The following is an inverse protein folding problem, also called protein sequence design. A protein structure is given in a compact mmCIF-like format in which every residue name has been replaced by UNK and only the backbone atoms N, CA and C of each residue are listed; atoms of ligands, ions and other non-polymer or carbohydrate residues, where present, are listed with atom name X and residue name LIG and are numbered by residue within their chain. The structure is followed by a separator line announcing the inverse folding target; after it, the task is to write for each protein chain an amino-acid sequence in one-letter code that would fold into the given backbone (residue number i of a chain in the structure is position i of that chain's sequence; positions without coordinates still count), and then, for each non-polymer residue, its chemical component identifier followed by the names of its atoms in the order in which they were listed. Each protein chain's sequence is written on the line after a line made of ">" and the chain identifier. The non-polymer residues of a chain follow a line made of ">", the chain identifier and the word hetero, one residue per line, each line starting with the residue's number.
data_IF_874638359466
#
_entry.id   IF_874638359466
#
_cell.length_a   1.000
_cell.length_b   1.000
_cell.length_c   1.000
_cell.angle_alpha   90.00
_cell.angle_beta   90.00
_cell.angle_gamma   90.00
#
_symmetry.space_group_name_H-M   'P 1'
#
loop_
_entity.id
_entity.type
_entity.pdbx_description
1 polymer ?
#
# COMPACT_ATOMS: atom_id res chain seq x y z
N UNK A 1 20.96 7.72 -8.34
CA UNK A 1 21.61 6.62 -7.72
C UNK A 1 20.53 5.47 -7.53
N UNK A 2 21.02 4.79 -8.82
CA UNK A 2 20.13 3.76 -8.76
C UNK A 2 19.78 2.91 -7.74
N UNK A 3 18.96 2.71 -6.81
CA UNK A 3 18.70 1.59 -5.58
C UNK A 3 19.02 -0.04 -6.61
N UNK A 4 19.97 -0.53 -6.55
CA UNK A 4 20.16 -1.90 -6.70
C UNK A 4 19.16 -2.63 -6.00
N UNK A 5 18.43 -3.25 -7.39
CA UNK A 5 17.29 -4.68 -6.95
C UNK A 5 18.08 -5.38 -5.97
N UNK A 6 19.08 -5.52 -5.59
CA UNK A 6 19.41 -7.09 -5.13
C UNK A 6 19.36 -6.94 -3.93
N UNK A 7 19.53 -5.78 -3.40
CA UNK A 7 19.11 -4.87 -1.81
C UNK A 7 18.02 -5.22 -1.18
N UNK A 8 16.79 -5.14 -2.14
CA UNK A 8 15.69 -5.24 -2.02
C UNK A 8 14.90 -5.99 -0.60
N UNK A 9 16.05 -7.33 -0.59
CA UNK A 9 15.50 -8.48 -0.12
C UNK A 9 15.04 -9.02 1.05
N UNK A 10 15.68 -7.66 2.14
CA UNK A 10 15.40 -7.92 3.51
C UNK A 10 14.73 -6.66 4.07
N UNK A 11 13.46 -6.73 4.84
CA UNK A 11 12.82 -5.55 5.68
C UNK A 11 13.83 -4.96 6.09
N UNK A 12 14.37 -3.51 6.31
CA UNK A 12 14.66 -2.63 6.84
C UNK A 12 14.26 -1.62 7.79
N UNK A 13 12.94 -1.23 7.58
CA UNK A 13 12.10 -0.54 8.17
C UNK A 13 10.99 -1.10 8.82
N UNK A 14 10.78 -1.00 10.20
CA UNK A 14 9.62 -1.10 11.13
C UNK A 14 8.57 0.07 10.90
N UNK A 15 7.46 -0.02 10.79
CA UNK A 15 6.42 1.18 10.63
C UNK A 15 5.47 1.58 11.95
N UNK A 16 5.71 0.04 12.79
CA UNK A 16 4.46 0.32 14.17
C UNK A 16 5.23 1.47 15.24
N UNK A 17 4.67 2.07 16.17
CA UNK A 17 5.17 2.82 17.00
C UNK A 17 5.66 2.06 18.01
N UNK A 18 4.08 0.80 18.42
CA UNK A 18 5.03 0.26 19.41
C UNK A 18 5.36 -1.20 19.23
N UNK A 19 5.84 -1.62 20.42
CA UNK A 19 6.27 -3.08 20.61
C UNK A 19 4.80 -3.62 21.38
N UNK A 20 4.24 -4.44 21.29
CA UNK A 20 3.21 -5.55 21.76
C UNK A 20 3.87 -6.62 22.89
N UNK A 21 3.33 -6.30 24.23
CA UNK A 21 3.84 -7.89 24.92
C UNK A 21 3.32 -8.86 24.51
N UNK A 22 3.86 -9.95 24.65
CA UNK A 22 3.38 -11.45 24.03
C UNK A 22 1.69 -11.61 25.22
N UNK A 23 1.07 -12.63 24.29
CA UNK A 23 -0.35 -12.10 24.81
C UNK A 23 -1.73 -11.16 24.67
N UNK A 24 -0.71 -9.81 24.12
CA UNK A 24 -1.65 -8.72 24.12
C UNK A 24 -2.73 -9.24 23.19
N UNK A 25 -4.07 -8.61 23.00
CA UNK A 25 -4.86 -9.13 21.90
C UNK A 25 -5.10 -7.49 21.31
N UNK A 26 -5.05 -7.65 19.95
CA UNK A 26 -5.38 -6.71 18.83
C UNK A 26 -6.46 -5.89 19.25
N UNK A 27 -6.19 -4.21 19.06
CA UNK A 27 -7.45 -3.39 18.80
C UNK A 27 -7.49 -2.58 17.97
N UNK A 28 -8.09 -3.28 17.23
CA UNK A 28 -8.60 -3.11 15.61
C UNK A 28 -9.51 -1.92 15.18
N UNK A 29 -9.09 -0.65 14.72
CA UNK A 29 -9.67 0.71 14.47
C UNK A 29 -9.37 0.94 13.28
N UNK A 30 -10.22 1.67 12.76
CA UNK A 30 -10.60 2.00 11.08
C UNK A 30 -10.57 3.24 10.83
N UNK A 31 -9.70 4.35 10.38
CA UNK A 31 -10.17 5.04 9.74
C UNK A 31 -10.15 5.07 8.23
N UNK A 32 -11.26 6.07 7.74
CA UNK A 32 -12.14 5.87 6.31
C UNK A 32 -11.08 7.29 5.73
N UNK A 33 -10.74 7.54 4.10
CA UNK A 33 -10.66 8.63 3.36
C UNK A 33 -12.29 8.97 2.95
N UNK A 34 -12.42 10.13 2.49
CA UNK A 34 -13.89 10.36 1.73
C UNK A 34 -13.62 10.35 0.41
N UNK A 35 -14.16 9.40 -0.26
CA UNK A 35 -14.24 8.94 -1.59
C UNK A 35 -13.57 10.38 -2.47
N UNK A 36 -12.80 10.47 -3.14
CA UNK A 36 -12.67 11.65 -4.56
C UNK A 36 -13.30 11.35 -5.76
N UNK A 37 -13.79 11.95 -6.15
CA UNK A 37 -13.52 11.89 -7.87
C UNK A 37 -12.41 12.34 -8.41
N UNK A 38 -11.68 13.05 -8.24
CA UNK A 38 -10.60 13.68 -8.47
C UNK A 38 -9.53 12.45 -8.15
N UNK A 39 -9.09 12.13 -7.48
CA UNK A 39 -8.35 10.96 -6.38
C UNK A 39 -8.72 9.47 -7.73
N UNK A 40 -9.76 9.36 -7.68
CA UNK A 40 -10.18 8.29 -8.74
C UNK A 40 -10.35 8.41 -10.11
N UNK A 41 -10.31 9.47 -10.48
CA UNK A 41 -9.75 9.94 -12.04
C UNK A 41 -8.11 9.84 -12.37
N UNK A 42 -7.61 10.40 -11.01
CA UNK A 42 -6.05 10.18 -11.62
C UNK A 42 -5.58 8.90 -11.46
N UNK A 43 -6.05 7.92 -10.69
CA UNK A 43 -6.33 6.21 -10.76
C UNK A 43 -6.26 6.13 -12.41
N UNK A 44 -7.29 6.22 -12.59
CA UNK A 44 -7.89 5.69 -14.11
C UNK A 44 -6.47 5.86 -14.65
N UNK A 45 -6.61 7.50 -14.95
CA UNK A 45 -5.55 7.93 -15.93
C UNK A 45 -4.59 7.80 -16.24
N UNK A 46 -4.08 7.67 -14.80
CA UNK A 46 -2.43 7.08 -14.60
C UNK A 46 -2.78 5.11 -15.34
N UNK A 47 -3.76 4.33 -14.95
CA UNK A 47 -3.08 3.22 -15.05
C UNK A 47 -3.22 3.09 -16.60
N UNK A 48 -4.18 3.67 -17.47
CA UNK A 48 -4.35 4.15 -18.97
C UNK A 48 -2.86 4.53 -19.48
N UNK A 49 -2.42 6.02 -19.30
CA UNK A 49 -1.45 6.36 -19.32
C UNK A 49 -0.66 5.70 -19.29
N UNK A 50 0.41 4.90 -18.48
CA UNK A 50 1.63 4.23 -17.90
C UNK A 50 1.00 3.12 -18.06
N UNK A 51 0.30 2.10 -18.53
CA UNK A 51 0.04 0.84 -19.11
C UNK A 51 0.45 -0.05 -17.73
N UNK A 52 0.40 0.51 -16.46
CA UNK A 52 0.27 -0.32 -15.45
C UNK A 52 -0.92 -0.49 -14.63
N UNK A 53 -1.35 -1.71 -13.29
CA UNK A 53 -2.35 -2.10 -13.10
C UNK A 53 -2.87 -0.67 -11.45
N UNK A 54 -3.80 -0.90 -11.11
CA UNK A 54 -4.35 0.77 -10.13
C UNK A 54 -3.41 -0.28 -9.05
N UNK A 55 -3.70 -1.37 -8.66
CA UNK A 55 -2.43 -2.33 -7.24
C UNK A 55 -1.19 -1.01 -7.54
N UNK A 56 -0.47 -1.53 -8.71
CA UNK A 56 1.08 -1.09 -8.87
C UNK A 56 1.22 0.12 -8.07
N UNK A 57 0.54 1.36 -9.09
CA UNK A 57 0.55 3.09 -8.72
C UNK A 57 0.17 2.84 -6.99
N UNK A 58 -1.25 2.55 -6.33
CA UNK A 58 -1.29 2.55 -5.08
C UNK A 58 -0.23 2.03 -3.98
N UNK A 59 0.52 1.21 -4.16
CA UNK A 59 1.49 0.45 -4.06
C UNK A 59 2.99 1.23 -3.19
N UNK A 60 3.57 1.96 -4.88
CA UNK A 60 4.24 3.19 -4.98
C UNK A 60 4.10 4.20 -4.14
N UNK A 61 3.02 4.52 -4.12
CA UNK A 61 2.40 5.84 -3.62
C UNK A 61 2.01 5.43 -1.85
N UNK A 62 2.09 3.91 -1.54
CA UNK A 62 2.20 4.20 -0.31
C UNK A 62 3.12 4.09 0.20
N UNK A 63 4.39 3.18 -0.83
CA UNK A 63 5.75 3.80 -0.38
C UNK A 63 6.12 4.94 0.40
N UNK A 64 6.05 5.84 -0.97
CA UNK A 64 6.15 7.12 -0.55
C UNK A 64 5.76 7.80 0.86
N UNK A 65 4.06 7.10 0.92
CA UNK A 65 3.50 8.04 2.18
C UNK A 65 4.70 7.58 3.38
N UNK A 66 4.57 6.43 3.27
CA UNK A 66 5.55 5.60 4.45
C UNK A 66 6.67 6.29 4.78
N UNK A 67 7.61 6.63 3.71
CA UNK A 67 9.20 7.31 3.78
C UNK A 67 8.91 8.66 4.26
N UNK A 68 7.42 9.55 4.01
CA UNK A 68 7.34 10.89 4.24
C UNK A 68 7.12 10.79 6.00
N UNK A 69 5.85 9.84 6.16
CA UNK A 69 5.86 9.43 7.73
C UNK A 69 6.69 9.59 8.84
N UNK A 70 7.14 7.88 8.21
CA UNK A 70 7.59 7.23 8.97
C UNK A 70 9.30 6.85 8.81
N UNK A 71 9.82 7.23 7.50
CA UNK A 71 10.84 7.06 7.19
C UNK A 71 11.67 6.26 6.12
N UNK A 72 13.07 6.06 5.60
CA UNK A 72 13.17 5.77 4.42
C UNK A 72 13.71 3.90 4.61
N UNK A 73 13.26 3.34 4.09
CA UNK A 73 13.91 1.97 4.31
C UNK A 73 13.11 0.84 3.50
N UNK A 74 12.85 -0.32 3.39
CA UNK A 74 12.47 -1.45 2.67
C UNK A 74 11.58 -1.99 3.62
N UNK A 75 10.03 -2.26 3.45
CA UNK A 75 8.80 -3.04 4.53
C UNK A 75 8.40 -4.12 3.69
N UNK A 76 7.97 -4.96 4.45
CA UNK A 76 7.12 -6.57 3.79
C UNK A 76 5.89 -6.10 4.35
N UNK A 77 5.33 -5.93 2.46
CA UNK A 77 3.82 -6.04 2.31
C UNK A 77 3.56 -7.11 1.84
N UNK A 78 2.31 -7.60 2.50
CA UNK A 78 1.71 -8.39 1.45
C UNK A 78 0.79 -7.90 0.86
N UNK A 79 0.47 -8.25 -0.47
CA UNK A 79 -0.30 -7.98 -1.41
C UNK A 79 -1.71 -8.86 -1.58
N UNK A 80 -2.56 -8.92 -1.68
CA UNK A 80 -4.04 -9.19 -2.91
C UNK A 80 -4.35 -8.13 -3.65
N UNK A 81 -4.73 -8.56 -4.97
CA UNK A 81 -5.35 -8.13 -6.11
C UNK A 81 -6.76 -8.41 -6.78
N UNK A 82 -6.74 -7.86 -7.65
CA UNK A 82 -8.19 -8.58 -8.43
C UNK A 82 -8.02 -9.34 -9.43
N UNK A 83 -6.74 -9.72 -9.43
CA UNK A 83 -6.47 -11.20 -10.50
C UNK A 83 -5.37 -11.59 -9.80
N UNK A 84 -5.13 -11.41 -8.09
CA UNK A 84 -4.17 -12.21 -7.45
C UNK A 84 -5.10 -12.67 -6.13
N UNK A 85 -5.10 -13.96 -6.15
CA UNK A 85 -5.95 -15.23 -5.51
C UNK A 85 -5.47 -15.30 -3.97
N UNK A 86 -3.95 -15.24 -4.31
CA UNK A 86 -2.83 -15.65 -3.14
C UNK A 86 -2.16 -14.17 -2.48
N UNK A 87 -2.40 -14.41 -1.26
CA UNK A 87 -1.03 -13.24 -0.32
C UNK A 87 0.09 -13.74 -1.19
N UNK A 88 0.61 -12.59 -1.25
CA UNK A 88 2.15 -12.44 -1.52
C UNK A 88 3.03 -11.56 -0.78
N UNK A 89 4.27 -11.80 -0.11
CA UNK A 89 5.08 -10.95 0.50
C UNK A 89 5.80 -10.20 -0.63
N UNK A 90 5.78 -8.99 -0.63
CA UNK A 90 6.95 -7.93 -1.10
C UNK A 90 7.31 -7.23 -0.33
N UNK A 91 8.80 -7.22 -0.62
CA UNK A 91 9.21 -5.80 -0.71
C UNK A 91 9.40 -4.15 -0.97
N UNK A 92 8.57 -3.55 -0.02
CA UNK A 92 8.36 -2.68 -0.36
C UNK A 92 9.09 -1.43 -0.23
N UNK A 93 9.63 -0.57 -1.11
CA UNK A 93 10.58 0.52 -1.16
C UNK A 93 10.17 1.52 -0.84
N UNK A 94 10.69 2.20 0.31
CA UNK A 94 10.09 3.32 0.99
C UNK A 94 10.98 4.63 0.91
N UNK A 95 10.90 5.48 0.28
CA UNK A 95 11.66 6.47 -0.05
C UNK A 95 11.58 7.57 -0.81
N UNK A 96 11.62 8.80 0.04
CA UNK A 96 11.77 10.42 -0.14
C UNK A 96 12.07 10.84 -1.94
N UNK A 97 11.99 11.38 -2.74
CA UNK A 97 11.92 11.97 -3.70
C UNK A 97 13.41 12.31 -4.16
N UNK A 98 13.91 12.77 -2.82
CA UNK A 98 15.16 13.14 -2.87
C UNK A 98 16.14 11.41 -3.03
N UNK A 99 15.90 10.52 -2.87
CA UNK A 99 16.32 9.25 -3.16
C UNK A 99 15.83 8.40 -3.87
N UNK A 100 14.53 8.53 -4.63
CA UNK A 100 14.36 7.63 -5.46
C UNK A 100 12.89 8.39 -6.43
N UNK A 101 12.98 8.55 -7.54
CA UNK A 101 12.32 9.15 -7.93
C UNK A 101 10.61 8.14 -8.50
N UNK A 102 9.77 9.03 -8.73
CA UNK A 102 7.99 8.24 -9.18
C UNK A 102 8.44 7.23 -9.88
N UNK A 103 9.55 7.18 -11.35
CA UNK A 103 9.71 6.09 -12.26
C UNK A 103 10.17 5.07 -11.34
N UNK A 104 11.41 5.18 -10.74
CA UNK A 104 12.49 4.38 -9.91
C UNK A 104 11.33 3.49 -9.25
N UNK A 105 10.38 4.35 -8.37
CA UNK A 105 9.43 3.48 -7.67
C UNK A 105 8.41 2.73 -7.48
N UNK A 106 7.53 3.31 -8.97
CA UNK A 106 6.84 2.85 -9.99
C UNK A 106 7.54 1.11 -10.27
N UNK A 107 8.38 1.65 -11.15
CA UNK A 107 9.34 0.52 -11.75
C UNK A 107 9.90 -0.49 -10.73
N UNK A 108 10.13 -0.14 -9.85
CA UNK A 108 9.93 -1.76 -8.45
C UNK A 108 9.58 -2.19 -8.38
N UNK A 109 8.08 -1.65 -8.03
CA UNK A 109 6.56 -2.36 -7.54
C UNK A 109 6.39 -3.48 -9.20
N UNK A 110 6.67 -2.61 -9.89
CA UNK A 110 5.98 -3.53 -11.17
C UNK A 110 6.97 -4.66 -11.52
N UNK A 111 8.12 -4.50 -11.10
CA UNK A 111 9.53 -6.07 -11.14
C UNK A 111 9.21 -6.56 -9.91
N UNK A 112 8.80 -6.32 -8.69
CA UNK A 112 8.38 -7.13 -7.53
C UNK A 112 7.34 -8.14 -8.10
N UNK A 113 6.08 -7.31 -8.56
CA UNK A 113 4.64 -8.02 -9.16
C UNK A 113 4.84 -9.02 -9.82
N UNK A 114 5.44 -8.77 -11.22
CA UNK A 114 6.12 -9.57 -11.99
C UNK A 114 6.84 -10.71 -11.92
N UNK A 115 7.85 -10.55 -11.05
CA UNK A 115 8.65 -11.63 -10.64
C UNK A 115 8.06 -12.21 -9.40
N UNK A 116 6.66 -12.26 -9.12
CA UNK A 116 6.64 -13.05 -8.05
C UNK A 116 5.67 -14.21 -8.08
N UNK A 117 5.99 -15.08 -9.23
CA UNK A 117 5.33 -15.91 -10.18
C UNK A 117 6.20 -17.34 -9.39
N UNK A 118 7.28 -17.28 -8.55
CA UNK A 118 8.00 -18.64 -8.97
C UNK A 118 8.21 -18.87 -7.29
N UNK A 119 8.46 -17.90 -6.40
CA UNK A 119 8.81 -18.37 -4.78
C UNK A 119 8.27 -17.15 -3.62
N UNK A 120 7.18 -17.92 -3.31
CA UNK A 120 6.63 -16.69 -2.36
C UNK A 120 7.96 -17.12 -1.29
N UNK A 121 8.68 -16.10 -0.76
CA UNK A 121 9.33 -16.08 0.19
C UNK A 121 8.33 -15.56 1.65
N UNK A 122 8.25 -16.25 2.29
CA UNK A 122 7.15 -15.81 3.60
C UNK A 122 8.63 -14.92 4.51
N UNK A 123 8.57 -13.37 4.08
CA UNK A 123 8.54 -12.66 5.04
C UNK A 123 7.49 -12.31 6.09
N UNK A 124 7.67 -11.95 6.83
CA UNK A 124 7.10 -11.99 8.36
C UNK A 124 6.58 -10.11 7.63
N UNK A 125 5.27 -10.16 7.40
CA UNK A 125 4.33 -9.16 7.31
C UNK A 125 3.84 -8.41 7.99
N UNK A 126 3.68 -7.39 8.73
CA UNK A 126 3.03 -6.60 9.34
C UNK A 126 1.72 -5.46 8.63
N UNK A 127 2.16 -5.75 7.43
CA UNK A 127 0.93 -4.81 6.77
C UNK A 127 0.51 -5.33 5.73
N UNK A 128 -0.79 -5.20 5.16
CA UNK A 128 -1.64 -5.83 4.10
C UNK A 128 -1.85 -4.72 2.90
N UNK A 129 -2.05 -4.63 2.14
CA UNK A 129 -2.56 -3.59 0.68
C UNK A 129 -3.48 -4.78 0.41
N UNK A 130 -4.86 -4.63 0.90
CA UNK A 130 -6.05 -5.47 -0.03
C UNK A 130 -6.41 -4.97 -0.97
N UNK A 131 -6.32 -4.95 -2.51
CA UNK A 131 -6.83 -4.41 -4.05
C UNK A 131 -8.49 -5.44 -3.87
N UNK A 132 -9.42 -4.98 -3.58
CA UNK A 132 -10.70 -5.55 -3.59
C UNK A 132 -11.41 -5.87 -5.43
N UNK A 133 -10.71 -4.50 -5.88
CA UNK A 133 -11.31 -4.68 -7.06
C UNK A 133 -13.08 -3.76 -6.88
N UNK A 134 -13.85 -4.08 -7.73
CA UNK A 134 -15.02 -3.28 -7.92
C UNK A 134 -16.11 -3.81 -7.23
N UNK A 135 -17.08 -3.77 -6.54
CA UNK A 135 -18.24 -3.61 -5.64
C UNK A 135 -19.10 -3.73 -6.68
N UNK A 136 -20.29 -4.56 -6.63
CA UNK A 136 -21.48 -4.45 -6.87
C UNK A 136 -22.11 -3.00 -6.67
N UNK A 137 -23.40 -2.51 -7.23
CA UNK A 137 -24.01 -1.13 -6.84
C UNK A 137 -25.10 -1.93 -5.79
N UNK A 138 -24.60 -1.20 -4.94
CA UNK A 138 -25.54 -0.82 -4.04
C UNK A 138 -25.52 -1.95 -2.69
N UNK A 139 -24.10 -2.80 -3.10
CA UNK A 139 -23.71 -3.54 -1.84
C UNK A 139 -23.20 -3.44 -1.05
N UNK A 140 -23.92 -3.17 0.36
CA UNK A 140 -22.75 -2.96 1.48
C UNK A 140 -21.48 -3.65 1.66
N UNK A 141 -20.24 -2.94 2.03
CA UNK A 141 -18.98 -3.68 1.99
C UNK A 141 -18.98 -5.32 3.22
N UNK A 142 -19.67 -5.90 2.28
CA UNK A 142 -18.97 -7.26 3.64
C UNK A 142 -17.83 -6.91 4.33
N UNK A 143 -17.14 -6.29 4.08
CA UNK A 143 -15.77 -5.43 4.28
C UNK A 143 -15.74 -4.62 5.77
N UNK A 144 -17.13 -4.64 6.89
CA UNK A 144 -16.59 -3.43 7.84
C UNK A 144 -15.97 -4.35 8.60
N UNK A 145 -15.97 -5.87 8.08
CA UNK A 145 -15.35 -6.63 9.17
C UNK A 145 -13.75 -6.66 9.87
N UNK A 146 -13.22 -6.34 10.56
CA UNK A 146 -11.57 -5.76 11.14
C UNK A 146 -11.06 -7.23 9.98
N UNK A 147 -9.66 -6.70 9.76
CA UNK A 147 -8.93 -7.91 8.95
C UNK A 147 -8.38 -9.14 10.49
N UNK A 148 -8.66 -10.46 9.75
CA UNK A 148 -8.51 -11.46 10.89
C UNK A 148 -7.38 -12.25 10.80
N UNK A 149 -6.46 -11.19 10.18
CA UNK A 149 -4.92 -12.23 9.67
C UNK A 149 -3.84 -11.55 10.62
N UNK A 150 -4.32 -10.94 11.63
CA UNK A 150 -2.97 -10.10 12.83
C UNK A 150 -1.80 -9.01 11.99
N UNK A 151 -2.63 -8.58 10.82
CA UNK A 151 -1.61 -7.40 9.92
C UNK A 151 -2.05 -6.20 11.40
N UNK A 152 -0.71 -5.40 11.52
CA UNK A 152 -0.55 -4.16 11.99
C UNK A 152 -1.49 -2.68 11.78
N UNK A 153 -1.39 -3.02 10.30
CA UNK A 153 -1.73 -2.43 9.85
C UNK A 153 -2.45 -2.82 8.19
N UNK A 154 -3.79 -2.34 7.70
CA UNK A 154 -4.54 -3.27 6.34
C UNK A 154 -4.66 -1.48 5.66
N UNK A 155 -4.17 -1.46 4.78
CA UNK A 155 -4.95 -1.07 3.58
C UNK A 155 -5.49 -1.34 2.92
N UNK A 156 -7.17 -1.19 2.84
CA UNK A 156 -8.04 -1.84 1.72
C UNK A 156 -8.52 -0.87 0.83
N UNK A 157 -8.87 -1.23 -0.32
CA UNK A 157 -8.79 -0.50 -1.47
C UNK A 157 -10.18 -1.17 -2.54
N UNK A 158 -10.79 -0.53 -2.61
CA UNK A 158 -12.08 -0.87 -3.45
C UNK A 158 -12.88 0.52 -4.36
N UNK A 159 -13.36 -0.28 -5.68
CA UNK A 159 -14.32 0.62 -6.01
C UNK A 159 -16.00 0.63 -5.52
N UNK A 160 -16.36 1.50 -5.13
CA UNK A 160 -17.75 1.45 -5.36
C UNK A 160 -18.25 2.82 -5.62
N UNK A 161 -19.66 2.69 -6.33
CA UNK A 161 -20.88 3.82 -6.79
C UNK A 161 -19.82 5.01 -7.97
N UNK A 162 -18.58 4.12 -8.42
CA UNK A 162 -18.20 4.57 -9.13
C UNK A 162 -16.24 5.18 -8.98
N UNK A 163 -16.48 5.29 -7.45
CA UNK A 163 -15.42 5.76 -6.60
C UNK A 163 -14.25 5.17 -5.78
N UNK A 164 -13.39 5.64 -6.15
CA UNK A 164 -11.92 4.71 -4.75
C UNK A 164 -12.17 4.91 -3.68
N UNK A 165 -12.40 4.07 -2.66
CA UNK A 165 -12.58 3.97 -1.28
C UNK A 165 -11.24 3.46 -0.74
N UNK A 166 -10.76 4.16 0.49
CA UNK A 166 -9.50 3.77 0.96
C UNK A 166 -10.02 3.66 2.86
N UNK A 167 -10.12 2.43 2.79
CA UNK A 167 -10.21 2.07 4.55
C UNK A 167 -8.68 2.10 4.48
N UNK A 168 -7.84 2.88 5.92
CA UNK A 168 -7.00 1.96 6.79
C UNK A 168 -7.11 1.53 8.20
N UNK A 169 -7.35 0.39 8.48
CA UNK A 169 -7.43 -0.31 9.04
C UNK A 169 -5.88 -0.66 9.71
N UNK A 170 -6.02 -0.79 11.37
CA UNK A 170 -5.08 -0.37 12.16
C UNK A 170 -5.10 -1.09 13.68
N UNK A 171 -4.27 -1.92 14.11
CA UNK A 171 -4.31 -2.42 15.52
C UNK A 171 -3.31 -0.86 16.57
N UNK A 172 -4.53 -0.57 17.65
CA UNK A 172 -4.72 0.68 18.16
C UNK A 172 -3.53 0.31 19.11
N UNK A 173 -3.27 -1.16 19.68
CA UNK A 173 -2.13 -1.25 20.43
C UNK A 173 -0.21 -1.40 20.02
N UNK A 174 -0.39 -0.79 18.63
CA UNK A 174 1.02 -1.13 18.33
C UNK A 174 1.07 0.39 17.25
N UNK A 175 0.09 1.24 16.89
CA UNK A 175 -0.19 2.18 16.48
C UNK A 175 -0.89 3.26 17.03
N UNK A 176 -0.19 4.83 17.23
CA UNK A 176 -0.77 5.61 17.83
C UNK A 176 -2.15 6.60 16.19
N UNK A 177 -2.91 6.66 17.03
CA UNK A 177 -3.72 7.12 15.68
C UNK A 177 -3.48 7.79 15.02
N UNK A 178 -2.44 9.43 15.22
CA UNK A 178 -1.57 10.17 14.54
C UNK A 178 -0.66 9.52 13.31
N UNK A 179 -0.11 8.69 13.99
CA UNK A 179 0.69 7.75 12.95
C UNK A 179 -0.23 7.74 11.42
N UNK A 180 -1.45 7.18 11.95
CA UNK A 180 -2.21 6.55 10.86
C UNK A 180 -2.89 7.74 10.14
N UNK A 181 -3.06 9.34 10.89
CA UNK A 181 -3.52 10.12 10.17
C UNK A 181 -2.92 11.16 8.60
N UNK A 182 -1.73 10.95 9.90
CA UNK A 182 -0.31 11.10 8.96
C UNK A 182 -0.19 10.69 7.73
N UNK A 183 -0.28 9.09 7.45
CA UNK A 183 0.04 8.00 6.55
C UNK A 183 -1.55 8.88 5.51
N UNK A 184 -2.46 9.11 6.28
CA UNK A 184 -3.94 8.79 5.71
C UNK A 184 -3.32 10.31 4.76
N UNK A 185 -2.83 11.49 5.08
CA UNK A 185 -2.74 12.72 4.48
C UNK A 185 -2.02 12.67 3.42
N UNK A 186 -0.49 12.18 4.00
CA UNK A 186 0.73 12.13 2.64
C UNK A 186 0.17 10.81 1.80
N UNK A 187 -1.00 10.04 1.82
CA UNK A 187 -0.94 9.13 0.58
C UNK A 187 -1.44 9.60 -0.67
N UNK A 188 -2.64 10.54 -0.37
CA UNK A 188 -3.09 11.25 -1.96
C UNK A 188 -2.26 12.56 -2.28
N UNK A 189 -0.99 12.61 -1.67
CA UNK A 189 0.41 14.00 -2.33
C UNK A 189 1.40 12.85 -2.75
N UNK A 190 1.02 11.60 -2.34
CA UNK A 190 2.07 10.45 -2.55
C UNK A 190 1.70 10.31 -4.15
N UNK A 191 0.21 9.72 -4.00
CA UNK A 191 -0.76 9.36 -5.06
C UNK A 191 -0.34 10.19 -6.54
N UNK A 192 -0.60 11.61 -6.02
CA UNK A 192 -0.73 12.66 -7.75
C UNK A 192 0.69 12.68 -7.65
N UNK A 193 1.82 12.47 -6.75
CA UNK A 193 3.21 12.31 -7.34
C UNK A 193 3.48 11.33 -8.22
N UNK A 194 2.82 10.23 -7.58
CA UNK A 194 3.00 8.58 -8.34
C UNK A 194 2.96 9.02 -10.08
N UNK A 195 1.07 9.35 -10.38
CA UNK A 195 0.74 9.84 -11.21
C UNK A 195 1.17 10.69 -12.67
N UNK A 196 1.73 11.64 -12.18
CA UNK A 196 2.26 13.08 -12.58
C UNK A 196 3.56 12.94 -12.47
N UNK A 197 4.42 12.22 -12.06
CA UNK A 197 6.07 12.28 -12.07
C UNK A 197 6.51 11.43 -12.68
N UNK A 198 5.93 9.85 -12.84
CA UNK A 198 5.94 8.51 -13.51
C UNK A 198 6.23 8.31 -14.92
N UNK A 199 7.28 7.78 -15.47
CA UNK A 199 6.85 6.99 -16.39
C UNK A 199 7.03 5.54 -16.45
N UNK A 200 6.20 5.11 -17.49
CA UNK A 200 6.11 3.68 -17.86
C UNK A 200 6.94 2.71 -17.46
N UNK A 201 6.99 1.70 -16.77
CA UNK A 201 7.87 0.91 -16.51
C UNK A 201 7.99 0.29 -17.87
N UNK A 202 9.66 -0.13 -17.82
CA UNK A 202 10.09 -0.62 -19.08
C UNK A 202 10.35 -2.06 -19.09
#
# INVERSE_FOLDING_TARGET
>A
MTYPVDKLGVPTLRIVDHDIAEGTFPDLNKLSMLPSEEVTAEVDGATEWLGVAADEILLAALGRAIARTVGDGVVAVDVTGEHRWLLYAIPLLCATSQQASATEMLGTVHRMLSAVSAHATSLPSEVLVNYIGTLPAGSTPMYETPPGLGYALELRVYRGDGLLHLDWWYDATRFDRYTIEELMEQFPLALFEMTSDAAAPV
#
